data_IF_825923011034
#
_entry.id   IF_825923011034
#
_cell.length_a   1.000
_cell.length_b   1.000
_cell.length_c   1.000
_cell.angle_alpha   90.00
_cell.angle_beta   90.00
_cell.angle_gamma   90.00
#
_symmetry.space_group_name_H-M   'P 1'
#
loop_
_entity.id
_entity.type
_entity.pdbx_description
1 polymer ?
#
# COMPACT_ATOMS: atom_id res chain seq x y z
N UNK A 1 12.82 23.18 -3.30
CA UNK A 1 11.32 23.32 -2.61
C UNK A 1 10.82 22.08 -2.57
N UNK A 2 10.97 21.21 -1.41
CA UNK A 2 10.57 19.94 -0.65
C UNK A 2 8.64 19.88 -0.93
N UNK A 3 7.86 19.55 -1.46
CA UNK A 3 6.75 19.41 -1.45
C UNK A 3 6.00 18.70 -0.31
N UNK A 4 5.47 19.55 0.52
CA UNK A 4 4.78 18.77 1.58
C UNK A 4 3.65 17.90 1.34
N UNK A 5 3.49 16.31 1.16
CA UNK A 5 2.22 16.27 0.18
C UNK A 5 1.24 15.91 1.49
N UNK A 6 2.15 15.99 3.16
CA UNK A 6 1.18 15.82 4.49
C UNK A 6 0.25 17.16 3.94
N UNK A 7 0.53 18.05 3.86
CA UNK A 7 -0.18 19.19 3.65
C UNK A 7 -1.43 19.50 2.54
N UNK A 8 -0.23 19.40 1.51
CA UNK A 8 -0.49 19.55 0.03
C UNK A 8 -1.41 18.68 -0.86
N UNK A 9 -1.46 17.22 -0.21
CA UNK A 9 -2.08 16.50 -0.82
C UNK A 9 -0.94 15.46 -2.07
N UNK A 10 -1.49 14.70 -3.05
CA UNK A 10 -1.57 14.39 -3.84
C UNK A 10 -0.84 15.11 -5.16
N UNK A 11 0.57 14.27 -5.81
CA UNK A 11 1.08 15.05 -6.96
C UNK A 11 -0.12 14.98 -7.99
N UNK A 12 -0.83 14.43 -7.77
CA UNK A 12 -1.94 14.97 -9.49
C UNK A 12 -2.87 16.13 -9.16
N UNK A 13 -3.00 16.98 -10.10
CA UNK A 13 -3.38 18.24 -9.62
C UNK A 13 -5.26 18.21 -9.68
N UNK A 14 -5.05 16.96 -10.73
CA UNK A 14 -6.68 17.16 -11.05
C UNK A 14 -7.48 15.45 -9.90
N UNK A 15 -6.39 15.48 -8.74
CA UNK A 15 -7.07 14.62 -7.56
C UNK A 15 -7.81 15.18 -6.47
N UNK A 16 -8.73 15.27 -6.26
CA UNK A 16 -9.32 16.25 -5.33
C UNK A 16 -9.68 15.33 -3.98
N UNK A 17 -9.04 15.92 -2.84
CA UNK A 17 -9.21 15.61 -1.50
C UNK A 17 -10.65 15.21 -1.35
N UNK A 18 -11.27 14.42 -1.35
CA UNK A 18 -13.09 14.10 -0.61
C UNK A 18 -12.89 14.20 0.66
N UNK A 19 -12.56 13.22 1.56
CA UNK A 19 -12.57 13.02 3.02
C UNK A 19 -11.77 12.33 3.10
N UNK A 20 -11.38 12.11 4.92
CA UNK A 20 -10.89 10.86 5.20
C UNK A 20 -11.65 9.11 5.42
N UNK A 21 -10.84 8.26 5.57
CA UNK A 21 -11.86 6.77 5.18
C UNK A 21 -12.48 6.64 6.49
N UNK A 22 -13.18 5.63 6.13
CA UNK A 22 -14.09 5.39 7.16
C UNK A 22 -15.56 6.14 7.83
N UNK A 23 -15.19 7.56 7.24
CA UNK A 23 -16.70 8.29 7.22
C UNK A 23 -17.91 7.97 6.24
N UNK A 24 -19.10 8.20 7.24
CA UNK A 24 -20.28 8.48 6.18
C UNK A 24 -20.08 8.92 4.79
N UNK A 25 -18.94 10.09 4.51
CA UNK A 25 -18.74 10.99 3.58
C UNK A 25 -17.90 9.98 2.44
N UNK A 26 -17.11 9.49 3.60
CA UNK A 26 -16.28 8.10 2.48
C UNK A 26 -17.18 6.75 1.71
N UNK A 27 -17.97 6.42 2.39
CA UNK A 27 -18.93 5.57 2.32
C UNK A 27 -19.87 5.76 0.75
N UNK A 28 -20.47 7.25 0.89
CA UNK A 28 -21.43 7.73 0.04
C UNK A 28 -20.38 7.74 -1.24
N UNK A 29 -19.02 8.90 -1.29
CA UNK A 29 -17.96 9.04 -2.30
C UNK A 29 -17.70 7.75 -3.13
N UNK A 30 -17.77 6.71 -1.92
CA UNK A 30 -17.15 5.22 -2.88
C UNK A 30 -18.20 4.83 -3.90
N UNK A 31 -19.33 5.41 -3.64
CA UNK A 31 -20.23 4.90 -4.48
C UNK A 31 -20.80 5.48 -5.76
N UNK A 32 -20.09 6.82 -5.68
CA UNK A 32 -20.35 7.73 -7.04
C UNK A 32 -19.59 7.43 -8.19
N UNK A 33 -18.19 7.12 -7.50
CA UNK A 33 -17.10 5.98 -8.92
C UNK A 33 -16.44 4.76 -8.78
N UNK A 34 -15.97 4.78 -9.26
CA UNK A 34 -14.96 3.45 -9.42
C UNK A 34 -13.94 3.55 -8.41
N UNK A 35 -13.86 2.68 -7.90
CA UNK A 35 -12.61 2.66 -6.86
C UNK A 35 -11.46 1.54 -6.92
N UNK A 36 -10.03 2.14 -6.74
CA UNK A 36 -8.84 1.40 -7.00
C UNK A 36 -9.05 0.00 -6.47
N UNK A 37 -9.37 -0.58 -5.15
CA UNK A 37 -9.99 -1.73 -4.79
C UNK A 37 -10.91 -2.41 -5.89
N UNK A 38 -11.69 -2.01 -6.18
CA UNK A 38 -12.67 -2.46 -7.39
C UNK A 38 -12.58 -2.58 -8.79
N UNK A 39 -11.19 -2.35 -8.86
CA UNK A 39 -10.03 -2.54 -10.67
C UNK A 39 -10.40 -4.05 -10.20
N UNK A 40 -9.52 -5.25 -9.54
CA UNK A 40 -8.77 -6.20 -9.85
C UNK A 40 -10.89 -6.89 -9.63
N UNK A 41 -11.96 -6.25 -8.90
CA UNK A 41 -13.06 -7.72 -8.99
C UNK A 41 -13.58 -7.08 -10.50
N UNK A 42 -13.73 -5.85 -11.19
CA UNK A 42 -13.90 -6.04 -12.52
C UNK A 42 -13.15 -6.35 -13.72
N UNK A 43 -11.92 -6.50 -13.54
CA UNK A 43 -11.11 -7.36 -14.18
C UNK A 43 -11.46 -8.96 -13.65
N UNK A 44 -11.71 -9.68 -12.69
CA UNK A 44 -12.22 -10.43 -12.46
C UNK A 44 -11.27 -11.08 -12.00
N UNK A 45 -10.36 -10.74 -10.81
CA UNK A 45 -9.32 -11.24 -10.60
C UNK A 45 -9.24 -11.09 -9.39
N UNK A 46 -10.08 -10.76 -8.19
CA UNK A 46 -10.01 -10.76 -7.00
C UNK A 46 -11.31 -11.74 -6.91
N UNK A 47 -10.90 -12.61 -5.69
CA UNK A 47 -11.24 -13.99 -5.45
C UNK A 47 -12.70 -14.05 -4.06
N UNK A 48 -12.55 -12.97 -3.60
CA UNK A 48 -13.30 -12.58 -2.80
C UNK A 48 -15.21 -11.96 -3.02
N UNK A 49 -14.88 -10.96 -4.36
CA UNK A 49 -15.79 -10.42 -4.84
C UNK A 49 -15.88 -10.55 -6.39
N UNK A 50 -17.31 -10.75 -6.48
CA UNK A 50 -17.51 -10.73 -8.14
C UNK A 50 -17.74 -9.79 -8.53
N UNK A 51 -18.11 -9.52 -10.16
CA UNK A 51 -18.55 -7.91 -10.82
C UNK A 51 -20.00 -7.76 -10.04
N UNK A 52 -21.02 -8.46 -9.91
CA UNK A 52 -22.24 -8.66 -10.10
C UNK A 52 -22.43 -7.67 -8.36
N UNK A 53 -21.71 -8.60 -7.43
CA UNK A 53 -21.59 -8.03 -6.03
C UNK A 53 -20.97 -6.34 -5.59
N UNK A 54 -20.02 -5.96 -6.76
CA UNK A 54 -19.87 -4.71 -7.11
C UNK A 54 -20.29 -4.07 -7.36
N UNK A 55 -20.94 -4.16 -8.54
CA UNK A 55 -22.74 -3.14 -8.57
C UNK A 55 -23.42 -3.43 -8.30
N UNK A 56 -23.85 -4.74 -7.24
CA UNK A 56 -24.71 -4.33 -5.96
C UNK A 56 -24.74 -3.38 -5.01
N UNK A 57 -23.42 -3.24 -4.60
CA UNK A 57 -22.51 -2.85 -3.88
C UNK A 57 -22.37 -1.03 -4.31
N UNK A 58 -22.58 -0.66 -5.19
CA UNK A 58 -22.59 0.67 -5.81
C UNK A 58 -24.14 1.09 -6.43
N UNK A 59 -25.15 0.22 -6.38
CA UNK A 59 -26.26 0.14 -6.64
C UNK A 59 -27.02 0.71 -5.34
N UNK A 60 -26.73 0.02 -4.61
CA UNK A 60 -27.46 -0.51 -2.51
C UNK A 60 -26.81 0.00 -1.61
N UNK A 61 -25.13 0.45 -2.05
CA UNK A 61 -24.74 0.76 -0.73
C UNK A 61 -23.74 -0.61 0.02
N UNK A 62 -22.48 -0.09 0.70
CA UNK A 62 -22.29 -1.35 0.92
C UNK A 62 -22.67 -1.92 2.26
N UNK A 63 -23.31 -2.87 2.58
CA UNK A 63 -23.81 -3.49 3.48
C UNK A 63 -22.64 -4.26 4.07
N UNK A 64 -21.77 -4.52 3.94
CA UNK A 64 -20.41 -5.82 4.71
C UNK A 64 -20.25 -4.49 5.82
N UNK A 65 -20.25 -5.18 6.84
CA UNK A 65 -19.81 -4.60 8.53
C UNK A 65 -18.58 -4.82 8.86
N UNK A 66 -17.95 -5.50 7.69
CA UNK A 66 -16.56 -5.80 8.45
C UNK A 66 -16.29 -6.98 8.89
N UNK A 67 -15.21 -7.79 8.93
CA UNK A 67 -14.81 -9.06 9.67
C UNK A 67 -13.98 -9.06 10.40
N UNK A 68 -13.09 -10.72 11.19
CA UNK A 68 -12.16 -10.31 12.06
C UNK A 68 -10.85 -9.72 10.89
N UNK A 69 -10.45 -10.29 9.79
CA UNK A 69 -10.25 -9.81 9.12
C UNK A 69 -9.59 -8.32 8.79
N UNK A 70 -10.54 -7.78 8.04
CA UNK A 70 -10.91 -6.12 8.37
C UNK A 70 -10.68 -5.63 8.96
N UNK A 71 -11.12 -5.91 10.61
CA UNK A 71 -10.77 -5.44 11.19
C UNK A 71 -9.52 -5.25 11.94
N UNK A 72 -8.48 -6.50 11.81
CA UNK A 72 -7.15 -6.41 11.93
C UNK A 72 -5.93 -5.64 11.14
N UNK A 73 -6.67 -5.94 10.09
CA UNK A 73 -6.16 -4.76 8.33
C UNK A 73 -6.12 -3.47 9.11
N UNK A 74 -6.77 -3.00 9.37
CA UNK A 74 -6.99 -1.66 9.86
C UNK A 74 -5.87 -1.26 10.63
N UNK A 75 -6.19 -2.09 12.01
CA UNK A 75 -5.16 -1.59 13.04
C UNK A 75 -3.92 -2.20 12.42
N UNK A 76 -3.17 -3.11 11.39
CA UNK A 76 -1.76 -3.25 11.39
C UNK A 76 -1.43 -2.09 10.66
N UNK A 77 -2.36 -1.60 9.28
CA UNK A 77 -1.86 -0.63 8.64
C UNK A 77 -0.77 -0.02 9.22
N UNK A 78 -0.96 1.43 10.54
CA UNK A 78 0.17 1.98 11.22
C UNK A 78 1.99 1.16 11.67
N UNK A 79 1.72 0.41 12.22
CA UNK A 79 2.86 -1.04 12.28
C UNK A 79 3.40 -1.52 10.95
N UNK A 80 2.71 -1.58 10.44
CA UNK A 80 3.26 -2.30 9.02
C UNK A 80 3.74 -0.87 7.91
N UNK A 81 3.10 0.17 8.00
CA UNK A 81 4.15 1.35 7.13
C UNK A 81 5.17 1.72 8.05
N UNK A 82 5.02 1.77 9.45
CA UNK A 82 5.91 2.08 10.07
C UNK A 82 7.65 1.11 10.03
N UNK A 83 7.24 -0.37 10.38
CA UNK A 83 8.32 -1.15 10.13
C UNK A 83 8.99 -1.34 8.13
N UNK A 84 7.71 -0.88 7.34
CA UNK A 84 8.32 -0.76 5.85
C UNK A 84 9.37 0.69 6.01
N UNK A 85 9.09 1.61 6.71
CA UNK A 85 9.59 2.74 6.02
C UNK A 85 11.09 2.66 7.12
N UNK A 86 11.49 1.81 8.53
CA UNK A 86 12.12 1.36 9.11
C UNK A 86 13.21 0.34 8.43
N UNK A 87 12.54 -0.56 7.90
CA UNK A 87 13.28 -1.52 6.70
C UNK A 87 13.71 -0.51 5.64
N UNK A 88 13.30 -0.02 4.80
CA UNK A 88 14.03 0.88 4.31
C UNK A 88 14.50 1.94 3.91
N UNK A 89 14.57 2.28 5.58
CA UNK A 89 15.41 3.45 6.04
C UNK A 89 14.45 4.74 5.14
N UNK A 90 13.42 4.97 5.18
CA UNK A 90 12.41 6.04 5.06
C UNK A 90 11.74 6.28 5.91
N UNK A 91 11.17 7.79 5.87
CA UNK A 91 9.73 7.82 6.42
C UNK A 91 8.59 7.47 6.08
N UNK A 92 7.73 7.19 6.91
CA UNK A 92 6.12 6.87 6.39
C UNK A 92 5.18 8.41 6.72
N UNK A 93 4.68 8.83 5.58
CA UNK A 93 3.67 9.60 6.27
C UNK A 93 2.19 9.03 6.04
N UNK A 94 1.39 8.12 7.17
CA UNK A 94 0.17 8.17 7.30
C UNK A 94 -1.04 8.94 6.54
N UNK A 95 -1.81 8.62 5.83
CA UNK A 95 -3.13 9.95 4.97
C UNK A 95 -4.23 9.41 5.36
N UNK A 96 -4.33 8.05 5.03
CA UNK A 96 -5.85 7.42 5.15
C UNK A 96 -7.00 8.46 4.40
N UNK A 97 -6.81 8.58 3.27
CA UNK A 97 -7.45 9.58 2.64
C UNK A 97 -8.12 9.15 1.18
N UNK A 98 -9.21 9.55 0.84
CA UNK A 98 -9.99 9.58 -0.37
C UNK A 98 -9.81 10.19 -1.53
N UNK A 99 -9.33 10.11 -2.66
CA UNK A 99 -9.06 11.20 -3.68
C UNK A 99 -9.69 10.66 -4.71
N UNK A 100 -10.18 11.55 -5.35
CA UNK A 100 -11.37 11.40 -6.65
C UNK A 100 -10.61 12.29 -7.80
N UNK A 101 -10.68 11.30 -8.87
CA UNK A 101 -10.23 11.89 -10.18
C UNK A 101 -11.45 11.84 -11.11
N UNK A 102 -12.70 12.93 -11.36
CA UNK A 102 -13.80 13.39 -11.51
C UNK A 102 -13.61 12.46 -13.31
N UNK A 103 -12.70 13.53 -13.60
CA UNK A 103 -12.53 13.33 -15.14
C UNK A 103 -12.45 11.35 -15.58
N UNK A 104 -11.97 10.70 -14.69
CA UNK A 104 -11.87 9.68 -15.19
C UNK A 104 -12.93 8.98 -14.24
N UNK A 105 -13.92 9.32 -13.23
CA UNK A 105 -14.55 8.68 -12.52
C UNK A 105 -13.74 7.84 -11.87
N UNK A 106 -12.72 7.93 -10.92
CA UNK A 106 -12.10 6.93 -10.30
C UNK A 106 -11.66 7.71 -9.10
N UNK A 107 -11.93 6.64 -7.83
CA UNK A 107 -11.37 7.24 -6.72
C UNK A 107 -10.28 6.14 -5.98
N UNK A 108 -9.87 6.55 -5.17
CA UNK A 108 -8.46 6.02 -4.65
C UNK A 108 -8.60 6.75 -3.09
N UNK A 109 -8.38 5.51 -1.91
CA UNK A 109 -8.32 5.83 -0.49
C UNK A 109 -6.71 5.43 -0.52
N UNK A 110 -5.92 6.28 0.05
CA UNK A 110 -4.35 5.77 0.16
C UNK A 110 -3.89 5.47 1.27
N UNK A 111 -3.11 4.28 1.97
CA UNK A 111 -2.78 4.18 3.27
C UNK A 111 -1.93 5.27 3.70
N UNK A 112 -0.62 5.71 2.80
CA UNK A 112 -0.04 7.04 2.87
C UNK A 112 1.09 6.88 1.69
N UNK A 113 2.05 7.30 2.37
CA UNK A 113 3.53 7.10 1.07
C UNK A 113 4.68 6.91 2.08
N UNK A 114 5.95 7.00 1.24
CA UNK A 114 7.13 6.64 2.10
C UNK A 114 8.24 7.91 1.45
N UNK A 115 9.17 8.39 1.91
CA UNK A 115 10.05 9.77 1.97
C UNK A 115 11.25 9.28 2.00
N UNK A 116 11.90 9.63 1.35
CA UNK A 116 13.66 9.69 1.51
C UNK A 116 13.58 11.41 2.13
N UNK A 117 14.23 11.47 3.38
CA UNK A 117 14.73 12.69 3.97
C UNK A 117 15.93 12.24 3.95
N UNK A 118 16.94 12.71 3.23
CA UNK A 118 18.48 13.02 3.42
C UNK A 118 19.31 13.15 4.60
N UNK A 119 18.45 13.69 5.12
CA UNK A 119 18.63 14.35 6.69
C UNK A 119 18.80 13.01 7.96
N UNK A 120 17.84 11.82 7.60
CA UNK A 120 17.70 10.96 8.28
C UNK A 120 18.60 9.99 7.88
N UNK A 121 19.76 9.73 8.72
CA UNK A 121 20.69 8.75 8.23
C UNK A 121 19.92 7.45 8.44
N UNK A 122 20.02 6.60 7.71
CA UNK A 122 19.29 4.90 8.06
C UNK A 122 20.59 4.28 9.05
N UNK A 123 20.00 4.64 9.96
CA UNK A 123 21.40 3.68 11.12
C UNK A 123 20.68 2.12 10.95
N UNK A 124 21.38 1.48 10.33
CA UNK A 124 21.48 0.55 9.61
C UNK A 124 21.26 -0.81 10.69
N UNK A 125 21.46 -0.87 11.84
CA UNK A 125 21.72 -1.83 12.82
C UNK A 125 20.51 -1.21 14.04
N UNK A 126 19.16 -1.19 13.61
CA UNK A 126 17.95 -1.40 14.30
C UNK A 126 17.37 -2.46 14.92
N UNK A 127 18.16 -2.82 16.39
CA UNK A 127 18.10 -3.90 16.49
C UNK A 127 16.14 -4.44 17.15
N UNK A 128 15.28 -3.63 17.48
CA UNK A 128 14.26 -2.78 17.70
C UNK A 128 13.37 -3.82 16.47
N UNK A 129 14.06 -4.18 15.24
CA UNK A 129 13.01 -4.26 14.22
C UNK A 129 13.63 -5.81 13.89
N UNK A 130 14.63 -6.35 14.77
CA UNK A 130 15.14 -7.85 14.51
C UNK A 130 13.54 -8.61 15.36
N UNK A 131 12.75 -9.12 14.54
CA UNK A 131 12.31 -10.22 14.74
C UNK A 131 12.12 -11.27 15.07
N UNK A 132 11.96 -12.29 15.43
CA UNK A 132 12.05 -13.33 16.04
C UNK A 132 13.21 -14.36 14.90
N UNK A 133 14.61 -14.10 15.58
CA UNK A 133 15.56 -14.52 14.36
C UNK A 133 15.34 -16.41 14.25
N UNK A 134 14.22 -17.25 14.89
CA UNK A 134 13.87 -18.48 14.35
C UNK A 134 12.61 -18.42 13.47
N UNK A 135 12.81 -19.67 12.88
CA UNK A 135 11.65 -20.54 11.47
C UNK A 135 10.81 -21.24 12.51
N UNK A 136 9.99 -21.21 12.39
CA UNK A 136 9.12 -22.07 13.02
C UNK A 136 9.03 -23.70 13.72
N UNK A 137 10.51 -24.29 13.01
CA UNK A 137 10.80 -24.83 13.26
C UNK A 137 11.90 -25.10 14.74
N UNK A 138 12.04 -23.58 15.45
CA UNK A 138 13.07 -23.06 16.11
C UNK A 138 14.72 -23.14 15.33
N UNK A 139 14.58 -23.03 14.05
CA UNK A 139 16.26 -22.69 13.34
C UNK A 139 16.23 -21.57 13.44
N UNK A 140 17.86 -20.86 13.79
CA UNK A 140 18.25 -19.44 13.49
C UNK A 140 18.26 -19.22 12.59
N UNK A 141 17.84 -18.30 11.90
CA UNK A 141 17.96 -17.24 10.64
C UNK A 141 19.14 -16.64 10.19
N UNK A 142 19.65 -16.69 9.45
CA UNK A 142 20.62 -15.72 9.30
C UNK A 142 19.92 -14.41 8.49
N UNK A 143 20.86 -13.21 8.87
CA UNK A 143 20.37 -12.04 8.15
C UNK A 143 19.69 -11.86 7.18
N UNK A 144 20.46 -12.82 6.38
CA UNK A 144 20.07 -13.02 4.62
C UNK A 144 19.11 -13.91 4.61
N UNK A 145 18.71 -14.65 5.56
CA UNK A 145 17.44 -15.83 5.39
C UNK A 145 16.19 -15.09 5.93
N UNK A 146 16.69 -13.68 7.34
CA UNK A 146 15.23 -12.92 7.54
C UNK A 146 15.09 -11.91 6.27
N UNK A 147 16.38 -11.01 6.10
CA UNK A 147 16.40 -10.06 4.91
C UNK A 147 17.34 -10.24 3.83
N UNK A 148 16.38 -10.71 2.36
CA UNK A 148 17.22 -10.59 1.38
C UNK A 148 17.80 -8.77 1.31
N UNK A 149 19.13 -9.00 1.61
CA UNK A 149 19.88 -7.25 1.46
C UNK A 149 20.42 -6.92 0.42
N UNK A 150 20.17 -8.15 -0.46
CA UNK A 150 20.28 -7.53 -2.00
C UNK A 150 19.11 -6.83 -2.18
N UNK A 151 18.37 -7.22 -2.22
CA UNK A 151 17.14 -7.02 -2.93
C UNK A 151 16.51 -5.70 -1.99
N UNK A 152 16.59 -5.72 -1.04
CA UNK A 152 16.46 -4.23 -0.30
C UNK A 152 17.20 -2.98 -0.48
N UNK A 153 18.23 -3.49 -0.78
CA UNK A 153 19.53 -2.62 -1.05
C UNK A 153 18.84 -1.77 -2.45
N UNK A 154 18.47 -2.96 -3.84
CA UNK A 154 18.22 -2.81 -4.37
C UNK A 154 16.95 -1.66 -4.67
N UNK A 155 16.11 -2.25 -3.77
CA UNK A 155 15.19 -1.59 -4.02
C UNK A 155 15.06 -0.21 -3.15
N UNK A 156 16.13 0.21 -2.11
CA UNK A 156 16.53 1.29 -1.80
C UNK A 156 16.72 2.09 -2.58
N UNK A 157 18.15 1.80 -3.41
CA UNK A 157 18.91 2.55 -4.37
C UNK A 157 17.74 2.84 -5.36
N UNK A 158 16.82 1.87 -5.95
CA UNK A 158 15.90 2.80 -6.68
C UNK A 158 14.98 3.87 -6.36
N UNK A 159 14.13 3.69 -4.92
CA UNK A 159 13.52 4.73 -4.70
C UNK A 159 14.22 5.90 -4.50
N UNK A 160 15.52 5.82 -3.92
CA UNK A 160 16.17 7.08 -3.86
C UNK A 160 16.11 7.66 -5.04
N UNK A 161 16.81 6.58 -5.81
CA UNK A 161 17.07 7.15 -7.42
C UNK A 161 16.05 8.16 -7.96
N UNK A 162 15.14 7.88 -7.31
CA UNK A 162 13.05 8.90 -7.58
C UNK A 162 13.17 10.00 -7.37
N UNK A 163 13.91 10.21 -6.33
CA UNK A 163 13.62 11.86 -6.10
C UNK A 163 12.76 11.89 -5.10
N UNK A 164 11.60 11.17 -5.31
CA UNK A 164 10.28 11.39 -4.97
C UNK A 164 9.53 11.14 -4.17
N UNK A 165 8.60 11.37 -3.49
CA UNK A 165 7.89 10.08 -2.43
C UNK A 165 7.52 9.19 -3.66
N UNK A 166 6.57 7.92 -2.72
CA UNK A 166 6.45 6.56 -3.57
C UNK A 166 5.32 6.07 -2.61
N UNK A 167 3.90 6.10 -3.26
CA UNK A 167 2.91 5.52 -2.52
C UNK A 167 2.89 4.36 -2.09
N UNK A 168 2.40 4.38 -0.68
CA UNK A 168 2.51 3.29 0.38
C UNK A 168 0.78 2.99 0.40
N UNK A 169 1.21 1.26 -0.08
CA UNK A 169 -0.02 0.45 0.32
C UNK A 169 0.09 -0.57 1.28
N UNK A 170 -0.38 -0.66 2.26
CA UNK A 170 -0.51 -1.80 3.43
C UNK A 170 -1.32 -2.70 3.31
N UNK A 171 -0.82 -3.85 3.31
CA UNK A 171 -1.88 -5.29 3.48
C UNK A 171 -1.45 -5.84 4.43
N UNK A 172 -2.32 -6.20 5.60
CA UNK A 172 -2.20 -7.66 6.12
C UNK A 172 -3.07 -8.94 6.33
N UNK A 173 -1.58 -9.82 5.46
CA UNK A 173 -2.20 -10.82 4.62
C UNK A 173 -1.44 -12.33 5.57
N UNK A 174 -1.72 -13.14 5.71
CA UNK A 174 -1.38 -14.46 6.31
C UNK A 174 0.09 -14.96 5.34
N UNK A 175 1.06 -15.28 6.43
CA UNK A 175 2.16 -15.74 5.98
C UNK A 175 2.16 -16.78 4.53
N UNK A 176 1.04 -17.58 4.46
CA UNK A 176 1.12 -18.43 3.58
C UNK A 176 0.90 -17.61 2.09
N UNK A 177 -0.17 -16.60 2.27
CA UNK A 177 -0.59 -15.92 0.86
C UNK A 177 1.26 -15.51 0.49
N UNK A 178 1.45 -14.58 1.52
CA UNK A 178 3.37 -14.13 1.01
C UNK A 178 4.31 -15.82 0.68
N UNK A 179 4.26 -16.64 0.97
CA UNK A 179 5.12 -17.93 0.58
C UNK A 179 4.60 -18.81 -0.36
N UNK A 180 3.34 -18.56 -1.16
CA UNK A 180 2.74 -19.05 -2.23
C UNK A 180 2.95 -17.68 -3.50
N UNK A 181 3.68 -16.45 -3.51
CA UNK A 181 3.75 -15.76 -4.29
C UNK A 181 4.97 -15.25 -4.54
N UNK A 182 6.09 -16.24 -3.36
CA UNK A 182 7.21 -15.34 -3.20
C UNK A 182 7.57 -14.19 -2.69
N UNK A 183 6.76 -13.94 -1.98
CA UNK A 183 7.36 -12.56 -1.64
C UNK A 183 7.88 -11.61 -2.34
N UNK A 184 8.67 -11.57 -3.43
CA UNK A 184 9.41 -10.19 -4.38
C UNK A 184 8.12 -9.95 -5.44
N UNK A 185 6.62 -11.05 -5.99
CA UNK A 185 5.92 -10.76 -6.67
C UNK A 185 5.03 -9.76 -5.81
N UNK A 186 4.62 -8.63 -6.28
CA UNK A 186 3.10 -8.23 -6.23
C UNK A 186 1.94 -9.16 -6.49
N UNK A 187 1.03 -9.74 -5.74
CA UNK A 187 -0.10 -10.32 -6.16
C UNK A 187 -0.59 -9.76 -7.15
N UNK A 188 -1.31 -10.38 -8.62
CA UNK A 188 -2.00 -9.43 -9.55
C UNK A 188 -3.00 -8.61 -8.95
N UNK A 189 -4.02 -9.14 -8.11
CA UNK A 189 -4.88 -8.17 -7.86
C UNK A 189 -4.81 -6.86 -6.68
N UNK A 190 -3.71 -6.57 -6.12
CA UNK A 190 -2.99 -5.74 -5.27
C UNK A 190 -2.37 -4.81 -6.48
N UNK A 191 -1.20 -5.29 -7.32
CA UNK A 191 -0.79 -4.74 -8.25
C UNK A 191 -1.78 -3.71 -9.59
N UNK A 192 -3.14 -4.44 -9.51
CA UNK A 192 -4.30 -4.06 -10.11
C UNK A 192 -4.37 -2.39 -9.47
N UNK A 193 -4.73 -2.93 -8.54
CA UNK A 193 -5.10 -1.93 -7.03
C UNK A 193 -4.38 -0.64 -6.90
N UNK A 194 -3.10 -0.90 -6.99
CA UNK A 194 -1.64 0.14 -6.88
C UNK A 194 -1.61 0.88 -8.01
N UNK A 195 -1.74 0.33 -9.10
CA UNK A 195 -1.95 1.04 -11.08
C UNK A 195 -3.17 1.93 -10.62
N UNK A 196 -4.09 2.05 -10.42
CA UNK A 196 -5.51 2.80 -9.91
C UNK A 196 -5.29 3.42 -9.19
N UNK A 197 -4.91 3.30 -8.23
CA UNK A 197 -4.04 4.45 -7.26
C UNK A 197 -2.74 5.36 -7.73
N UNK A 198 -2.43 4.96 -8.41
CA UNK A 198 -0.73 5.60 -9.07
C UNK A 198 -1.45 6.95 -10.03
N UNK A 199 -2.50 5.94 -11.26
CA UNK A 199 -3.54 7.00 -11.60
C UNK A 199 -4.22 7.91 -11.48
N UNK A 200 -4.52 7.54 -9.95
CA UNK A 200 -5.52 8.82 -8.98
C UNK A 200 -4.04 9.76 -8.99
N UNK A 201 -3.66 9.43 -7.93
CA UNK A 201 -2.89 10.48 -7.15
C UNK A 201 -1.69 11.40 -7.58
N UNK A 202 -1.04 10.52 -9.00
CA UNK A 202 0.12 10.89 -9.52
C UNK A 202 1.18 10.45 -8.79
N UNK A 203 1.45 9.51 -7.75
CA UNK A 203 2.91 8.97 -7.54
C UNK A 203 3.42 8.18 -8.54
N UNK A 204 4.67 8.51 -9.08
CA UNK A 204 5.27 7.80 -10.18
C UNK A 204 5.96 6.51 -9.86
N UNK A 205 5.43 6.32 -8.36
CA UNK A 205 5.31 3.91 -7.98
C UNK A 205 5.22 4.04 -6.59
N UNK A 206 4.57 2.94 -6.07
CA UNK A 206 4.12 2.40 -5.12
C UNK A 206 4.79 1.22 -4.54
N UNK A 207 4.40 1.36 -3.53
CA UNK A 207 5.34 0.23 -2.20
C UNK A 207 4.09 -0.54 -1.36
N UNK A 208 3.95 -1.79 -2.27
CA UNK A 208 2.83 -3.03 -1.55
C UNK A 208 3.68 -3.32 -0.38
N UNK A 209 3.18 -2.97 1.25
CA UNK A 209 3.71 -3.55 2.25
C UNK A 209 2.75 -4.62 2.95
N UNK A 210 3.53 -5.40 3.36
CA UNK A 210 2.94 -6.99 4.11
C UNK A 210 3.34 -7.04 5.32
N UNK A 211 2.81 -7.66 6.48
CA UNK A 211 2.84 -8.26 7.17
C UNK A 211 3.90 -8.98 7.51
N UNK A 212 4.23 -9.89 6.44
CA UNK A 212 5.06 -10.80 6.16
C UNK A 212 6.37 -10.03 5.61
N UNK A 213 6.19 -9.42 4.83
CA UNK A 213 7.22 -8.41 4.63
C UNK A 213 6.70 -7.32 3.21
N UNK A 214 7.41 -6.54 3.29
CA UNK A 214 7.20 -5.83 1.84
C UNK A 214 7.82 -5.98 0.85
N UNK A 215 6.66 -5.92 -0.27
CA UNK A 215 6.81 -6.38 -1.26
C UNK A 215 6.49 -5.06 -2.67
N UNK A 216 7.86 -4.68 -3.51
CA UNK A 216 7.72 -3.52 -4.20
C UNK A 216 7.73 -3.51 -6.04
N UNK A 217 6.53 -3.31 -6.36
CA UNK A 217 6.10 -3.45 -7.91
C UNK A 217 6.49 -1.95 -8.46
N UNK A 218 7.94 -2.18 -9.63
CA UNK A 218 7.82 -0.98 -10.10
C UNK A 218 6.77 -0.47 -11.44
N UNK A 219 6.68 0.52 -11.52
CA UNK A 219 5.53 1.05 -12.65
C UNK A 219 6.29 0.23 -14.25
N UNK A 220 5.35 -0.13 -15.05
CA UNK A 220 4.94 -0.60 -15.91
C UNK A 220 5.36 0.92 -17.19
N UNK A 221 6.41 0.56 -17.56
CA UNK A 221 7.38 1.53 -18.59
C UNK A 221 7.73 2.89 -18.88
N UNK A 222 8.79 2.92 -18.40
CA UNK A 222 9.47 4.03 -19.03
C UNK A 222 10.51 3.20 -19.72
#
# INVERSE_FOLDING_TARGET
MTFDYAREGVPCEQAEYVCDDTSEEWHAARQRVMTASGIPVIMGINPYQTRDDLLHTKVHGDTFEGNASTWWGQRLEEPIAKATGIALGFQTVNLNRFYVREDLRLGATIDGYLWHDPRFAFEGDNQALRGPRTDAKGKNLTDDELYDKSWVGDLRQSIVALDRPMLLECKSTAEYVGRKHGYRECPELYYAQVQAQLLVTGFDAACVATSSRPSCSRPLGS
#
